data_IF_610130844603
#
_entry.id   IF_610130844603
#
_cell.length_a   1.000
_cell.length_b   1.000
_cell.length_c   1.000
_cell.angle_alpha   90.00
_cell.angle_beta   90.00
_cell.angle_gamma   90.00
#
_symmetry.space_group_name_H-M   'P 1'
#
loop_
_entity.id
_entity.type
_entity.pdbx_description
1 polymer ?
#
# COMPACT_ATOMS: atom_id res chain seq x y z
N UNK A 1 5.02 -8.74 7.63
CA UNK A 1 4.43 -10.12 8.31
C UNK A 1 4.97 -10.12 9.72
N UNK A 2 6.18 -9.80 9.79
CA UNK A 2 6.71 -9.72 11.52
C UNK A 2 5.54 -9.02 12.09
N UNK A 3 5.43 -7.77 12.13
CA UNK A 3 4.39 -6.70 12.39
C UNK A 3 3.31 -7.47 12.77
N UNK A 4 2.19 -8.70 11.72
CA UNK A 4 0.95 -8.72 11.94
C UNK A 4 1.15 -10.47 12.68
N UNK A 5 2.13 -10.55 12.91
CA UNK A 5 2.77 -12.00 13.63
C UNK A 5 2.51 -12.29 15.12
N UNK A 6 4.09 -11.25 15.88
CA UNK A 6 4.60 -10.72 16.62
C UNK A 6 5.99 -11.86 16.45
N UNK A 7 6.25 -12.21 15.29
CA UNK A 7 7.06 -13.18 15.35
C UNK A 7 8.04 -12.75 14.36
N UNK A 8 9.43 -13.19 14.74
CA UNK A 8 10.68 -13.35 14.16
C UNK A 8 10.80 -13.73 12.75
N UNK A 9 11.21 -12.99 12.00
CA UNK A 9 11.22 -13.54 10.44
C UNK A 9 12.15 -15.36 10.29
N UNK A 10 12.82 -15.24 11.16
CA UNK A 10 13.68 -16.29 11.28
C UNK A 10 13.76 -16.98 12.65
N UNK A 11 13.08 -18.62 13.12
CA UNK A 11 13.49 -18.97 14.68
C UNK A 11 13.56 -20.17 14.01
N UNK A 12 14.77 -20.98 14.94
CA UNK A 12 15.20 -22.45 14.77
C UNK A 12 14.58 -23.04 15.37
N UNK A 13 14.04 -22.63 16.59
CA UNK A 13 13.46 -24.02 17.74
C UNK A 13 12.14 -24.24 17.00
N UNK A 14 11.45 -22.90 15.81
CA UNK A 14 10.29 -23.66 15.44
C UNK A 14 10.58 -24.78 14.67
N UNK A 15 9.64 -25.82 14.32
CA UNK A 15 9.48 -27.20 13.03
C UNK A 15 10.15 -26.39 11.79
N UNK A 16 10.56 -27.11 11.00
CA UNK A 16 10.99 -27.15 9.56
C UNK A 16 10.38 -26.12 8.95
N UNK A 17 8.93 -26.50 8.77
CA UNK A 17 7.81 -25.96 8.05
C UNK A 17 7.74 -24.41 8.10
N UNK A 18 8.05 -24.43 9.68
CA UNK A 18 7.42 -22.67 9.96
C UNK A 18 8.65 -21.82 10.88
N UNK A 19 10.08 -22.58 9.95
CA UNK A 19 11.42 -21.51 10.15
C UNK A 19 11.16 -20.34 9.83
N UNK A 20 11.11 -20.08 8.09
CA UNK A 20 10.96 -18.93 7.83
C UNK A 20 9.57 -18.40 8.07
N UNK A 21 9.53 -16.98 8.55
CA UNK A 21 7.95 -16.72 8.63
C UNK A 21 7.41 -16.53 7.07
N UNK A 22 7.98 -16.49 6.05
CA UNK A 22 7.51 -15.56 4.92
C UNK A 22 6.88 -17.02 4.50
N UNK A 23 7.80 -18.07 4.17
CA UNK A 23 6.68 -19.79 4.03
C UNK A 23 5.60 -19.96 4.71
N UNK A 24 5.67 -19.58 6.07
CA UNK A 24 4.56 -20.33 6.76
C UNK A 24 3.33 -19.26 6.61
N UNK A 25 3.71 -17.75 6.45
CA UNK A 25 2.49 -17.18 6.39
C UNK A 25 1.74 -17.30 4.84
N UNK A 26 2.81 -17.72 3.78
CA UNK A 26 2.21 -18.36 2.36
C UNK A 26 1.17 -19.38 2.80
N UNK A 27 2.01 -20.47 3.14
CA UNK A 27 0.75 -22.07 3.00
C UNK A 27 -0.24 -21.33 3.69
N UNK A 28 -0.38 -20.49 5.45
CA UNK A 28 -1.41 -20.38 5.91
C UNK A 28 -2.31 -19.85 5.48
N UNK A 29 -2.34 -18.72 4.47
CA UNK A 29 -2.87 -18.64 3.32
C UNK A 29 -3.73 -18.80 2.71
N UNK A 30 -2.94 -19.53 1.56
CA UNK A 30 -3.26 -20.74 0.81
C UNK A 30 -4.28 -21.61 1.72
N UNK A 31 -4.27 -22.07 2.67
CA UNK A 31 -4.84 -23.01 3.91
C UNK A 31 -6.19 -22.26 4.86
N UNK A 32 -6.03 -21.00 4.58
CA UNK A 32 -7.09 -20.42 5.17
C UNK A 32 -7.21 -20.44 6.94
N UNK A 33 -5.97 -20.76 7.25
CA UNK A 33 -5.51 -20.75 8.56
C UNK A 33 -4.65 -19.72 8.83
N UNK A 34 -4.92 -18.32 8.49
CA UNK A 34 -4.37 -17.29 8.74
C UNK A 34 -3.93 -16.74 9.97
N UNK A 35 -5.16 -16.81 10.75
CA UNK A 35 -5.52 -16.83 12.15
C UNK A 35 -4.51 -16.88 13.00
N UNK A 36 -4.11 -18.49 12.40
CA UNK A 36 -3.08 -19.08 13.74
C UNK A 36 -1.98 -18.36 14.01
N UNK A 37 -1.15 -17.29 12.87
CA UNK A 37 0.11 -16.89 12.67
C UNK A 37 -0.04 -15.59 12.97
N UNK A 38 -1.47 -15.24 13.20
CA UNK A 38 -1.38 -13.48 13.30
C UNK A 38 -1.62 -12.78 15.25
N UNK A 39 -1.05 -12.12 15.64
CA UNK A 39 -1.15 -11.87 16.40
C UNK A 39 -2.19 -11.85 17.57
N UNK A 40 -2.78 -12.56 18.07
CA UNK A 40 -4.09 -12.56 18.60
C UNK A 40 -4.29 -10.64 19.04
N UNK A 41 -3.36 -10.12 19.44
CA UNK A 41 -4.11 -9.00 20.30
C UNK A 41 -4.40 -7.64 18.74
N UNK A 42 -4.23 -8.31 17.50
CA UNK A 42 -4.57 -7.68 16.39
C UNK A 42 -5.26 -7.83 15.64
N UNK A 43 -5.89 -9.18 15.50
CA UNK A 43 -7.30 -9.61 15.70
C UNK A 43 -8.38 -9.67 15.96
N UNK A 44 -9.18 -9.19 15.12
CA UNK A 44 -10.77 -8.74 16.16
C UNK A 44 -11.51 -9.44 14.77
N UNK A 45 -12.92 -9.70 15.15
CA UNK A 45 -14.18 -9.86 14.41
C UNK A 45 -14.05 -8.88 13.15
N UNK A 46 -14.20 -7.54 13.77
CA UNK A 46 -14.08 -6.78 12.20
C UNK A 46 -13.07 -6.40 11.69
N UNK A 47 -12.27 -6.56 11.73
CA UNK A 47 -10.89 -6.31 10.70
C UNK A 47 -10.44 -7.55 10.12
N UNK A 48 -10.70 -9.09 10.37
CA UNK A 48 -10.32 -9.68 9.49
C UNK A 48 -10.34 -9.92 8.14
N UNK A 49 -11.04 -9.01 7.13
CA UNK A 49 -10.88 -9.41 6.26
C UNK A 49 -10.04 -8.11 5.59
N UNK A 50 -9.35 -7.06 6.38
CA UNK A 50 -8.60 -6.47 5.95
C UNK A 50 -7.35 -6.64 6.60
N UNK A 51 -6.93 -7.51 7.88
CA UNK A 51 -5.87 -8.43 8.03
C UNK A 51 -5.51 -8.94 6.95
N UNK A 52 -6.38 -10.39 6.32
CA UNK A 52 -6.52 -11.03 5.74
C UNK A 52 -5.79 -10.38 4.32
N UNK A 53 -6.38 -9.51 4.10
CA UNK A 53 -5.42 -8.50 2.47
C UNK A 53 -4.27 -7.75 3.04
N UNK A 54 -3.90 -7.38 3.72
CA UNK A 54 -2.28 -6.73 4.33
C UNK A 54 -1.77 -8.12 4.04
N UNK A 55 -1.83 -9.46 4.76
CA UNK A 55 -1.27 -10.27 4.76
C UNK A 55 -1.00 -10.87 3.58
N UNK A 56 -2.22 -10.71 2.36
CA UNK A 56 -1.78 -11.52 0.93
C UNK A 56 -0.92 -10.13 0.09
N UNK A 57 -0.86 -8.97 0.44
CA UNK A 57 -0.08 -8.04 -0.29
C UNK A 57 1.43 -8.27 0.82
N UNK A 58 1.32 -8.31 2.06
CA UNK A 58 3.12 -9.26 2.20
C UNK A 58 3.20 -10.48 1.56
N UNK A 59 2.71 -11.10 1.33
CA UNK A 59 3.32 -12.38 0.35
C UNK A 59 3.75 -11.90 -0.69
N UNK A 60 2.68 -11.03 -1.51
CA UNK A 60 2.75 -10.84 -2.88
C UNK A 60 4.37 -9.95 -3.01
N UNK A 61 4.63 -9.26 -2.30
CA UNK A 61 6.04 -8.20 -1.88
C UNK A 61 7.50 -9.23 -1.92
N UNK A 62 7.20 -10.98 -1.36
CA UNK A 62 7.94 -11.84 -1.17
C UNK A 62 8.19 -12.53 -2.70
N UNK A 63 7.58 -12.13 -3.26
CA UNK A 63 7.78 -13.41 -4.38
C UNK A 63 9.39 -13.66 -4.84
N UNK A 64 9.57 -14.69 -5.09
CA UNK A 64 10.92 -15.05 -5.69
C UNK A 64 11.65 -14.29 -6.63
N UNK A 65 11.10 -14.30 -8.31
CA UNK A 65 11.25 -13.04 -9.16
C UNK A 65 10.90 -11.61 -8.44
N UNK A 66 11.84 -11.03 -9.00
CA UNK A 66 11.51 -9.48 -8.78
C UNK A 66 10.52 -8.83 -9.25
N UNK A 67 10.31 -9.16 -10.83
CA UNK A 67 9.48 -8.34 -11.53
C UNK A 67 8.00 -8.80 -11.00
N UNK A 68 8.05 -9.97 -10.63
CA UNK A 68 6.47 -10.44 -9.52
C UNK A 68 6.31 -9.89 -8.47
N UNK A 69 7.15 -8.46 -7.83
CA UNK A 69 6.66 -8.03 -6.99
C UNK A 69 5.78 -6.88 -7.13
N UNK A 70 5.16 -6.32 -6.62
CA UNK A 70 4.42 -4.99 -7.07
C UNK A 70 5.92 -4.37 -6.34
N UNK A 71 5.67 -2.96 -6.80
CA UNK A 71 6.16 -1.98 -6.40
C UNK A 71 5.93 -1.14 -5.49
N UNK A 72 6.72 -0.22 -4.55
CA UNK A 72 6.67 0.13 -3.18
C UNK A 72 5.20 1.44 -3.56
N UNK A 73 5.30 1.92 -4.22
CA UNK A 73 4.47 3.03 -4.71
C UNK A 73 2.61 2.43 -4.92
N UNK A 74 2.58 0.70 -5.34
CA UNK A 74 1.66 0.15 -5.83
C UNK A 74 1.04 -0.38 -4.46
N UNK A 75 2.06 -0.74 -3.54
CA UNK A 75 2.00 -1.45 -1.93
C UNK A 75 1.32 -0.38 -1.58
N UNK A 76 1.74 0.59 -1.28
CA UNK A 76 1.55 1.62 -0.59
C UNK A 76 0.01 2.40 -0.74
N UNK A 77 -0.26 2.68 -2.47
CA UNK A 77 -1.80 2.85 -2.73
C UNK A 77 -2.87 2.11 -1.96
N UNK A 78 -2.69 0.43 -2.26
CA UNK A 78 -3.32 -0.54 -1.72
C UNK A 78 -3.52 -0.56 -0.56
N UNK A 79 -2.71 -0.23 0.61
CA UNK A 79 -2.74 -0.32 1.73
C UNK A 79 -3.54 0.95 2.78
N UNK A 80 -3.19 2.13 1.56
CA UNK A 80 -4.38 3.51 2.32
C UNK A 80 -5.50 2.89 1.60
N UNK A 81 -6.04 2.15 0.69
CA UNK A 81 -7.16 1.78 -0.08
C UNK A 81 -7.59 0.97 1.00
N UNK A 82 -7.03 0.23 1.87
CA UNK A 82 -7.94 -0.27 2.94
C UNK A 82 -8.05 0.04 4.19
N UNK A 83 -7.29 1.55 4.34
CA UNK A 83 -7.46 2.38 5.47
C UNK A 83 -9.38 3.30 5.36
N UNK A 84 -9.15 3.77 4.18
CA UNK A 84 -10.51 4.91 3.53
C UNK A 84 -11.82 3.84 3.68
N UNK A 85 -11.42 2.66 3.23
CA UNK A 85 -12.98 1.37 2.83
C UNK A 85 -13.60 1.69 4.57
N UNK A 86 -12.50 1.30 5.67
CA UNK A 86 -12.83 1.18 7.11
C UNK A 86 -13.61 2.30 7.38
N UNK A 87 -13.14 3.68 7.07
CA UNK A 87 -13.75 4.98 7.39
C UNK A 87 -14.98 5.01 6.45
N UNK A 88 -15.54 4.96 5.67
CA UNK A 88 -16.75 4.70 4.89
C UNK A 88 -17.44 3.76 5.73
N UNK A 89 -17.31 2.78 5.96
CA UNK A 89 -18.18 1.53 6.74
C UNK A 89 -18.56 2.35 7.81
N UNK A 90 -17.62 2.93 8.53
CA UNK A 90 -18.11 4.10 9.64
C UNK A 90 -18.91 5.11 9.71
N UNK A 91 -19.00 5.48 8.36
CA UNK A 91 -19.99 6.91 7.78
C UNK A 91 -20.92 6.25 7.89
N UNK A 92 -21.17 5.25 7.23
CA UNK A 92 -23.02 4.96 6.70
C UNK A 92 -23.77 4.52 7.60
N UNK A 93 -23.56 4.81 8.72
CA UNK A 93 -24.42 4.56 9.67
C UNK A 93 -25.63 5.46 10.11
N UNK A 94 -25.11 6.66 9.50
CA UNK A 94 -26.04 8.12 10.23
C UNK A 94 -27.10 8.86 9.16
N UNK A 95 -26.88 8.29 8.17
CA UNK A 95 -28.24 9.20 6.83
C UNK A 95 -29.22 7.68 6.73
N UNK A 96 -30.69 7.97 6.52
CA UNK A 96 -31.19 7.42 5.81
C UNK A 96 -30.96 8.14 3.96
N UNK A 97 -31.12 6.98 3.18
CA UNK A 97 -30.64 7.40 2.07
C UNK A 97 -31.67 7.89 1.01
N UNK A 98 -31.82 9.59 0.99
CA UNK A 98 -32.51 9.88 0.21
C UNK A 98 -32.08 10.29 -1.81
N UNK A 99 -32.34 9.45 -2.17
CA UNK A 99 -32.65 9.70 -3.91
C UNK A 99 -32.79 10.99 -4.19
N UNK A 100 -32.21 11.74 -5.03
CA UNK A 100 -32.19 11.64 -6.55
C UNK A 100 -31.13 12.72 -7.11
N UNK A 101 -31.56 12.86 -8.29
CA UNK A 101 -30.78 12.80 -9.80
C UNK A 101 -30.44 14.35 -10.35
N UNK A 102 -29.17 15.12 -10.16
CA UNK A 102 -29.53 15.91 -11.70
C UNK A 102 -27.77 15.67 -12.31
N UNK A 103 -28.97 15.81 -14.06
CA UNK A 103 -28.10 15.92 -14.81
C UNK A 103 -27.41 16.97 -15.78
N UNK A 104 -26.00 17.72 -16.21
CA UNK A 104 -26.05 18.87 -16.99
C UNK A 104 -25.58 19.61 -16.40
N UNK A 105 -23.92 19.63 -17.37
CA UNK A 105 -23.76 20.53 -18.42
C UNK A 105 -22.61 20.60 -18.47
N UNK A 106 -22.18 20.41 -20.14
CA UNK A 106 -21.36 20.63 -21.13
C UNK A 106 -19.65 20.83 -21.05
N UNK A 107 -19.28 19.52 -21.90
CA UNK A 107 -17.95 19.74 -21.97
C UNK A 107 -17.57 20.90 -23.12
N UNK A 108 -16.53 21.63 -22.41
CA UNK A 108 -15.93 21.86 -23.64
C UNK A 108 -14.55 21.72 -23.96
N UNK A 109 -14.76 21.24 -25.36
CA UNK A 109 -13.16 20.84 -25.98
C UNK A 109 -12.37 21.76 -26.27
N UNK A 110 -11.17 21.54 -25.71
CA UNK A 110 -10.01 23.00 -26.50
C UNK A 110 -8.83 21.88 -27.21
N UNK A 111 -9.27 21.51 -28.48
CA UNK A 111 -7.47 21.15 -29.01
C UNK A 111 -6.36 22.24 -29.20
N UNK A 112 -5.19 22.03 -28.97
CA UNK A 112 -4.49 22.55 -29.53
C UNK A 112 -3.00 22.10 -28.43
N UNK A 113 -2.30 20.98 -29.85
CA UNK A 113 -1.14 20.66 -28.65
C UNK A 113 0.45 21.14 -29.00
N UNK A 114 1.40 19.76 -27.92
CA UNK A 114 2.77 20.55 -28.44
C UNK A 114 3.87 21.40 -29.29
N UNK A 115 4.82 22.00 -28.11
CA UNK A 115 5.72 21.33 -27.40
C UNK A 115 6.79 22.16 -26.61
N UNK A 116 7.86 21.47 -25.90
CA UNK A 116 8.83 21.92 -25.35
C UNK A 116 9.26 23.07 -24.92
N UNK A 117 9.41 23.40 -23.56
CA UNK A 117 10.94 22.84 -22.94
C UNK A 117 10.95 23.23 -21.66
N UNK A 118 11.27 22.52 -20.65
CA UNK A 118 11.77 22.66 -19.20
C UNK A 118 12.95 23.80 -19.09
N UNK A 119 11.96 24.85 -18.46
CA UNK A 119 13.14 25.87 -18.38
C UNK A 119 13.77 25.58 -17.47
N UNK A 120 14.88 24.83 -16.98
CA UNK A 120 15.06 25.19 -15.63
C UNK A 120 16.03 26.30 -15.24
N UNK A 121 15.51 26.98 -13.99
CA UNK A 121 16.35 27.96 -13.10
C UNK A 121 17.78 27.73 -13.11
N UNK A 122 18.89 28.09 -13.48
CA UNK A 122 20.09 27.65 -13.55
C UNK A 122 20.72 29.08 -12.08
N UNK A 123 20.40 28.85 -11.32
CA UNK A 123 20.94 29.80 -10.22
C UNK A 123 22.55 29.54 -10.45
N UNK A 124 23.12 30.98 -11.51
CA UNK A 124 24.42 31.03 -11.58
C UNK A 124 24.82 32.24 -10.90
N UNK A 125 24.91 31.93 -9.35
CA UNK A 125 25.91 33.66 -9.00
C UNK A 125 27.39 33.51 -9.03
N UNK A 126 27.38 34.28 -10.50
CA UNK A 126 28.80 34.66 -10.98
C UNK A 126 29.63 35.74 -10.03
N UNK A 127 30.31 35.37 -8.82
CA UNK A 127 31.46 36.04 -8.50
C UNK A 127 32.67 36.39 -9.30
N UNK A 128 33.02 37.58 -9.57
CA UNK A 128 33.87 38.53 -10.11
C UNK A 128 35.50 38.50 -9.53
N UNK A 129 36.07 38.48 -10.17
CA UNK A 129 37.67 37.59 -9.44
C UNK A 129 38.09 39.41 -9.31
N UNK A 130 38.56 39.66 -8.33
CA UNK A 130 39.54 40.79 -8.08
C UNK A 130 41.07 40.39 -8.11
N UNK A 131 41.74 41.47 -8.77
CA UNK A 131 43.33 40.62 -8.20
C UNK A 131 44.14 41.68 -7.82
N UNK A 132 45.12 41.15 -6.90
CA UNK A 132 46.16 41.68 -7.34
C UNK A 132 46.74 42.62 -5.43
N UNK A 133 47.42 41.80 -4.43
CA UNK A 133 48.76 42.37 -4.32
C UNK A 133 49.24 41.21 -3.30
#
# INVERSE_FOLDING_TARGET
MELLSGQKALCFERPQYSKHLVSYLASAIKENRLHEIIDGKMLTEDNKMEIKEVARIAVECTRLMGEERPKMKEVAAELEGLRVTKDKHKWSDQYPEETEQLVGVQIISAQGGCTTDYDSITNVATLHIEAGR
#
